data_IF_003358796671
#
_entry.id   IF_003358796671
#
_cell.length_a   1.000
_cell.length_b   1.000
_cell.length_c   1.000
_cell.angle_alpha   90.00
_cell.angle_beta   90.00
_cell.angle_gamma   90.00
#
_symmetry.space_group_name_H-M   'P 1'
#
loop_
_entity.id
_entity.type
_entity.pdbx_description
1 polymer ?
#
# COMPACT_ATOMS: atom_id res chain seq x y z
N UNK A 1 11.07 -28.44 0.94
CA UNK A 1 11.81 -28.24 -0.48
C UNK A 1 11.03 -26.33 -0.44
N UNK A 2 9.26 -26.59 -0.07
CA UNK A 2 8.92 -25.11 0.43
C UNK A 2 9.64 -24.19 0.72
N UNK A 3 9.67 -24.61 2.07
CA UNK A 3 10.04 -23.64 3.24
C UNK A 3 11.88 -23.49 2.77
N UNK A 4 13.10 -23.76 1.93
CA UNK A 4 14.16 -23.33 1.30
C UNK A 4 13.57 -22.27 0.34
N UNK A 5 12.68 -22.66 -0.52
CA UNK A 5 12.26 -21.80 -1.26
C UNK A 5 11.81 -20.34 -0.89
N UNK A 6 10.87 -20.40 0.13
CA UNK A 6 10.44 -19.30 0.97
C UNK A 6 11.72 -18.31 1.75
N UNK A 7 12.92 -19.10 2.00
CA UNK A 7 13.60 -18.35 2.83
C UNK A 7 14.53 -17.70 1.67
N UNK A 8 14.70 -18.59 -0.04
CA UNK A 8 15.48 -18.08 -0.53
C UNK A 8 15.09 -16.92 -1.46
N UNK A 9 13.64 -16.65 -1.20
CA UNK A 9 13.20 -15.43 -1.82
C UNK A 9 12.49 -14.35 -0.94
N UNK A 10 12.35 -14.47 0.57
CA UNK A 10 12.22 -13.65 1.78
C UNK A 10 13.04 -12.92 1.68
N UNK A 11 14.40 -12.47 1.46
CA UNK A 11 15.04 -11.52 0.94
C UNK A 11 15.32 -10.22 -0.01
N UNK A 12 14.67 -11.01 -1.73
CA UNK A 12 13.99 -10.26 -2.43
C UNK A 12 12.39 -9.44 -2.32
N UNK A 13 11.61 -9.77 -1.36
CA UNK A 13 10.75 -9.10 -1.31
C UNK A 13 10.76 -8.35 -0.49
N UNK A 14 11.66 -8.42 0.83
CA UNK A 14 11.87 -7.59 1.77
C UNK A 14 12.22 -6.47 1.12
N UNK A 15 13.88 -6.16 0.41
CA UNK A 15 14.73 -5.18 -0.08
C UNK A 15 13.74 -4.82 -1.15
N UNK A 16 12.81 -5.06 -2.28
CA UNK A 16 11.66 -4.75 -2.91
C UNK A 16 10.82 -3.69 -2.62
N UNK A 17 10.30 -3.98 -1.22
CA UNK A 17 9.71 -2.65 -0.21
C UNK A 17 9.82 -2.23 0.73
N UNK A 18 11.15 -2.34 1.41
CA UNK A 18 11.29 -1.38 2.04
C UNK A 18 12.52 -0.33 1.82
N UNK A 19 13.64 -1.30 0.85
CA UNK A 19 14.35 -0.63 0.22
C UNK A 19 14.55 0.13 -0.92
N UNK A 20 13.13 0.77 -1.40
CA UNK A 20 13.04 1.86 -2.18
C UNK A 20 11.76 2.63 -2.17
N UNK A 21 11.91 3.97 -2.53
CA UNK A 21 10.35 4.63 -2.66
C UNK A 21 9.60 4.00 -3.57
N UNK A 22 8.42 4.78 -3.68
CA UNK A 22 7.32 4.57 -4.43
C UNK A 22 7.58 4.74 -6.03
N UNK A 23 7.19 3.75 -6.62
CA UNK A 23 7.87 3.73 -8.34
C UNK A 23 6.58 4.18 -8.95
N UNK A 24 6.98 4.87 -9.95
CA UNK A 24 6.31 5.00 -11.06
C UNK A 24 5.69 4.30 -11.79
N UNK A 25 4.36 4.40 -12.46
CA UNK A 25 3.61 5.36 -12.03
C UNK A 25 2.50 5.21 -11.09
N UNK A 26 2.18 4.39 -10.76
CA UNK A 26 1.02 3.76 -9.84
C UNK A 26 1.25 3.83 -8.41
N UNK A 27 2.54 3.15 -8.07
CA UNK A 27 2.44 3.22 -6.53
C UNK A 27 2.51 4.97 -5.99
N UNK A 28 2.75 6.04 -6.51
CA UNK A 28 2.72 7.47 -6.00
C UNK A 28 1.18 7.70 -6.71
N UNK A 29 0.76 7.17 -7.15
CA UNK A 29 -1.34 7.60 -7.18
C UNK A 29 -1.36 6.29 -5.98
N UNK A 30 -1.82 5.94 -6.51
CA UNK A 30 -2.22 4.64 -5.21
C UNK A 30 -2.22 5.14 -3.61
N UNK A 31 -0.57 5.42 -3.28
CA UNK A 31 -0.20 6.44 -1.69
C UNK A 31 -1.43 7.59 -1.63
N UNK A 32 -1.28 8.53 -2.88
CA UNK A 32 -1.59 9.75 -2.94
C UNK A 32 -3.34 9.68 -2.36
N UNK A 33 -4.12 8.46 -2.94
CA UNK A 33 -5.10 8.27 -2.65
C UNK A 33 -5.72 7.58 -1.24
N UNK A 34 -4.93 6.72 -0.64
CA UNK A 34 -4.60 6.22 0.40
C UNK A 34 -4.24 7.12 1.63
N UNK A 35 -3.61 8.37 1.25
CA UNK A 35 -2.87 9.39 2.14
C UNK A 35 -3.54 9.99 2.08
N UNK A 36 -4.69 10.60 1.40
CA UNK A 36 -6.07 11.38 1.59
C UNK A 36 -7.19 10.54 2.33
N UNK A 37 -7.68 9.19 2.05
CA UNK A 37 -8.38 8.50 2.39
C UNK A 37 -8.26 8.08 4.08
N UNK A 38 -6.92 8.31 4.03
CA UNK A 38 -6.91 8.15 5.74
C UNK A 38 -6.82 9.24 6.42
N UNK A 39 -7.39 10.47 6.40
CA UNK A 39 -6.66 12.02 6.64
C UNK A 39 -8.06 12.74 6.47
N UNK A 40 -9.21 12.24 5.56
CA UNK A 40 -10.38 12.98 5.27
C UNK A 40 -11.41 12.41 6.04
N UNK A 41 -12.50 13.25 5.95
CA UNK A 41 -13.79 12.68 7.26
C UNK A 41 -14.59 11.79 6.08
N UNK A 42 -14.78 12.00 4.72
CA UNK A 42 -15.56 11.19 4.16
C UNK A 42 -14.70 9.94 3.17
N UNK A 43 -14.63 9.11 3.86
CA UNK A 43 -13.34 7.83 3.14
C UNK A 43 -14.56 7.04 2.44
N UNK A 44 -15.82 7.56 1.88
CA UNK A 44 -16.15 6.91 0.92
C UNK A 44 -15.48 7.07 -0.30
N UNK A 45 -15.48 8.48 -0.50
CA UNK A 45 -14.88 9.00 -1.81
C UNK A 45 -13.64 9.49 -2.12
N UNK A 46 -13.17 8.31 -2.36
CA UNK A 46 -11.73 7.99 -3.05
C UNK A 46 -10.60 9.56 -3.71
N UNK A 47 -10.15 10.33 -3.81
CA UNK A 47 -9.39 11.25 -4.04
C UNK A 47 -8.13 11.38 -4.62
N UNK A 48 -7.99 11.43 -5.68
CA UNK A 48 -6.20 11.79 -6.53
C UNK A 48 -6.00 13.08 -6.63
N UNK A 49 -5.21 13.39 -6.31
CA UNK A 49 -4.88 14.93 -6.30
C UNK A 49 -5.83 16.24 -5.95
N UNK A 50 -6.60 15.58 -5.31
CA UNK A 50 -8.07 16.35 -4.99
C UNK A 50 -9.21 16.38 -5.78
N UNK A 51 -9.33 15.62 -6.66
CA UNK A 51 -10.00 15.40 -7.80
C UNK A 51 -10.65 13.68 -7.32
N UNK A 52 -12.30 13.79 -7.16
CA UNK A 52 -12.64 12.62 -7.16
C UNK A 52 -12.28 11.40 -8.27
N UNK A 53 -11.92 10.48 -7.86
CA UNK A 53 -11.54 9.05 -8.72
C UNK A 53 -12.04 7.48 -8.38
N UNK A 54 -12.97 7.77 -9.12
CA UNK A 54 -13.89 6.32 -9.24
C UNK A 54 -14.03 4.86 -9.60
N UNK A 55 -12.92 4.75 -10.04
CA UNK A 55 -11.76 3.77 -10.88
C UNK A 55 -12.57 2.25 -10.14
N UNK A 56 -12.25 2.51 -9.10
CA UNK A 56 -11.77 1.18 -7.84
C UNK A 56 -12.54 1.49 -6.80
N UNK A 57 -13.19 0.44 -5.82
CA UNK A 57 -13.66 0.27 -4.65
C UNK A 57 -12.63 0.42 -3.56
N UNK A 58 -12.96 1.29 -2.32
CA UNK A 58 -12.09 2.34 -1.50
C UNK A 58 -11.44 0.83 -0.64
N UNK A 59 -11.56 -0.59 -0.52
CA UNK A 59 -11.39 -1.30 0.28
C UNK A 59 -9.74 -1.31 0.38
N UNK A 60 -8.96 -1.31 -1.00
CA UNK A 60 -7.49 -1.42 -0.65
C UNK A 60 -6.96 -0.13 0.14
N UNK A 61 -7.36 1.21 -0.58
CA UNK A 61 -7.31 2.58 0.13
C UNK A 61 -7.47 2.70 1.84
N UNK A 62 -7.90 1.96 2.24
CA UNK A 62 -8.25 1.76 3.55
C UNK A 62 -7.69 1.32 3.99
N UNK A 63 -7.08 -0.13 3.95
CA UNK A 63 -6.40 -0.97 3.97
C UNK A 63 -5.04 -0.24 4.58
N UNK A 64 -4.92 0.26 3.53
CA UNK A 64 -3.29 1.57 3.09
C UNK A 64 -3.49 2.14 4.06
N UNK A 65 -4.54 2.86 4.17
CA UNK A 65 -4.82 4.60 5.14
C UNK A 65 -4.61 3.85 5.94
N UNK A 66 -5.25 2.61 6.30
CA UNK A 66 -5.22 2.37 8.28
C UNK A 66 -3.50 2.18 8.27
N UNK A 67 -2.93 1.22 7.64
CA UNK A 67 -1.06 1.32 7.69
C UNK A 67 -0.54 2.78 8.03
N UNK A 68 -0.88 3.46 6.79
CA UNK A 68 -0.25 4.89 7.16
C UNK A 68 -0.54 5.74 8.37
N UNK A 69 -1.53 5.23 9.21
CA UNK A 69 -2.27 6.12 10.37
C UNK A 69 -1.36 5.54 11.24
N UNK A 70 -1.28 3.82 11.33
CA UNK A 70 -0.43 3.22 12.52
C UNK A 70 1.24 3.38 12.41
N UNK A 71 2.12 3.55 10.83
CA UNK A 71 2.94 3.61 10.57
C UNK A 71 3.67 4.61 9.91
N UNK A 72 2.86 5.77 10.07
CA UNK A 72 3.78 6.72 9.46
C UNK A 72 3.93 6.85 7.86
N UNK A 73 3.83 8.14 7.00
CA UNK A 73 3.87 8.23 5.64
C UNK A 73 5.24 8.02 5.19
N UNK A 74 5.13 6.72 5.34
CA UNK A 74 6.11 5.86 4.44
C UNK A 74 5.80 5.11 3.06
N UNK A 75 6.89 4.35 1.77
CA UNK A 75 6.11 3.61 1.03
C UNK A 75 6.10 2.39 1.94
N UNK A 76 6.68 1.86 2.89
CA UNK A 76 6.83 0.73 3.76
C UNK A 76 5.09 0.92 4.42
N UNK A 77 4.51 1.75 4.79
CA UNK A 77 3.13 1.30 5.48
C UNK A 77 2.37 1.02 4.33
N UNK A 78 2.25 1.89 3.52
CA UNK A 78 1.81 1.79 2.42
C UNK A 78 1.37 0.62 1.25
N UNK A 79 2.65 -0.32 1.41
CA UNK A 79 2.41 -1.77 0.98
C UNK A 79 2.51 -2.83 2.12
N UNK A 80 2.18 -2.30 3.36
CA UNK A 80 1.79 -3.28 4.30
C UNK A 80 0.68 -4.23 4.21
N UNK A 81 -0.23 -4.04 3.66
CA UNK A 81 -1.06 -4.60 3.33
C UNK A 81 -1.14 -6.06 1.85
N UNK A 82 -0.60 -5.07 1.19
CA UNK A 82 0.22 -6.03 -0.05
C UNK A 82 0.94 -6.99 0.67
N UNK A 83 1.68 -7.28 1.57
CA UNK A 83 2.28 -7.98 1.64
C UNK A 83 1.65 -9.04 2.85
N UNK A 84 0.31 -8.30 3.43
CA UNK A 84 -0.23 -9.53 4.30
C UNK A 84 -1.14 -10.26 3.45
N UNK A 85 -1.73 -9.31 2.06
CA UNK A 85 -2.08 -10.21 0.90
C UNK A 85 -1.50 -11.71 0.85
N UNK A 86 0.06 -10.90 0.08
CA UNK A 86 0.81 -12.00 -0.47
C UNK A 86 1.33 -12.90 0.50
N UNK A 87 1.39 -12.92 2.12
CA UNK A 87 1.43 -13.78 2.89
C UNK A 87 0.52 -15.10 2.72
N UNK A 88 -0.88 -14.76 2.71
CA UNK A 88 -2.29 -15.38 2.79
C UNK A 88 -2.44 -16.26 1.61
N UNK A 89 -2.14 -15.92 0.36
CA UNK A 89 -2.72 -16.74 -0.39
C UNK A 89 -0.76 -16.96 -1.90
#
# INVERSE_FOLDING_TARGET
MAVLIVLALAPLWVTGMFGRGLWTPDEPREADIAWRMSRQSDRTLPQLAGTPFLEKPPLSYWMSGAAISLFGDSAAAERAPNLLYAAVT
#
